data_IF_902637106241
#
_entry.id   IF_902637106241
#
_cell.length_a   1.000
_cell.length_b   1.000
_cell.length_c   1.000
_cell.angle_alpha   90.00
_cell.angle_beta   90.00
_cell.angle_gamma   90.00
#
_symmetry.space_group_name_H-M   'P 1'
#
loop_
_entity.id
_entity.type
_entity.pdbx_description
1 polymer ?
#
# COMPACT_ATOMS: atom_id res chain seq x y z
N UNK A 1 -4.18 16.23 28.70
CA UNK A 1 -5.71 15.74 28.19
C UNK A 1 -6.95 16.39 27.90
N UNK A 2 -7.18 17.61 28.48
CA UNK A 2 -8.80 17.94 28.10
C UNK A 2 -8.67 18.56 26.80
N UNK A 3 -7.68 18.85 25.88
CA UNK A 3 -8.15 19.66 25.10
C UNK A 3 -7.76 18.69 23.34
N UNK A 4 -7.84 17.56 23.45
CA UNK A 4 -7.48 16.58 22.87
C UNK A 4 -8.92 15.38 21.71
N UNK A 5 -10.10 15.63 23.01
CA UNK A 5 -10.87 14.59 22.92
C UNK A 5 -12.46 15.46 21.84
N UNK A 6 -12.11 16.63 21.66
CA UNK A 6 -13.62 17.44 21.24
C UNK A 6 -13.36 16.70 19.01
N UNK A 7 -12.83 16.72 18.68
CA UNK A 7 -12.30 16.63 17.48
C UNK A 7 -12.40 14.69 17.19
N UNK A 8 -11.36 13.89 17.60
CA UNK A 8 -11.83 12.65 17.52
C UNK A 8 -13.74 12.09 16.78
N UNK A 9 -14.14 12.96 17.69
CA UNK A 9 -15.57 12.38 17.57
C UNK A 9 -16.39 12.46 16.89
N UNK A 10 -16.10 14.56 15.79
CA UNK A 10 -16.88 14.87 14.85
C UNK A 10 -17.22 14.21 13.89
N UNK A 11 -17.78 13.35 13.32
CA UNK A 11 -18.50 12.17 12.86
C UNK A 11 -18.67 13.01 11.11
N UNK A 12 -17.19 12.93 10.60
CA UNK A 12 -17.09 13.14 8.60
C UNK A 12 -17.19 11.80 8.16
N UNK A 13 -18.67 11.06 8.13
CA UNK A 13 -18.84 10.30 7.15
C UNK A 13 -18.52 10.47 6.12
N UNK A 14 -16.90 9.90 5.85
CA UNK A 14 -16.54 9.49 4.63
C UNK A 14 -16.78 7.80 3.98
N UNK A 15 -17.88 7.36 3.71
CA UNK A 15 -17.95 5.76 3.08
C UNK A 15 -17.16 5.43 2.33
N UNK A 16 -16.79 4.30 2.73
CA UNK A 16 -15.90 3.46 1.61
C UNK A 16 -16.89 2.74 1.18
N UNK A 17 -16.89 2.68 -0.27
CA UNK A 17 -18.03 2.01 -1.33
C UNK A 17 -18.90 1.16 -1.21
N UNK A 18 -18.07 -0.19 -0.21
CA UNK A 18 -18.83 -1.50 -0.30
C UNK A 18 -19.32 -1.92 1.05
N UNK A 19 -19.38 -0.97 1.76
CA UNK A 19 -20.45 -1.49 3.25
C UNK A 19 -22.08 -0.91 3.11
N UNK A 20 -22.27 0.06 2.27
CA UNK A 20 -23.11 1.50 2.41
C UNK A 20 -24.80 0.99 2.12
N UNK A 21 -25.14 -0.08 2.50
CA UNK A 21 -26.55 -0.83 2.71
C UNK A 21 -27.30 -0.68 4.40
N UNK A 22 -26.09 -0.52 5.48
CA UNK A 22 -26.88 -0.04 6.43
C UNK A 22 -27.77 1.02 6.73
N UNK A 23 -28.86 1.00 6.05
CA UNK A 23 -29.43 2.35 5.80
C UNK A 23 -29.03 3.33 7.54
N UNK A 24 -28.91 4.51 7.62
CA UNK A 24 -28.43 5.56 9.05
C UNK A 24 -29.62 5.18 9.65
N UNK A 25 -30.22 4.30 10.93
CA UNK A 25 -30.97 4.41 11.89
C UNK A 25 -31.05 5.79 12.46
N UNK A 26 -31.48 6.69 12.72
CA UNK A 26 -31.73 7.55 13.95
C UNK A 26 -30.92 7.20 15.24
N UNK A 27 -30.31 7.72 15.82
CA UNK A 27 -29.16 7.25 16.98
C UNK A 27 -29.70 7.90 17.72
N UNK A 28 -29.70 7.16 19.02
CA UNK A 28 -30.16 7.47 20.37
C UNK A 28 -29.26 8.70 21.02
N UNK A 29 -28.94 9.52 22.32
CA UNK A 29 -27.84 9.82 23.12
C UNK A 29 -27.15 8.95 23.18
N UNK A 30 -25.57 8.76 23.47
CA UNK A 30 -24.29 7.59 23.80
C UNK A 30 -25.16 7.06 25.32
N UNK A 31 -25.02 5.84 25.63
CA UNK A 31 -25.33 4.91 27.00
C UNK A 31 -23.66 4.35 26.90
N UNK A 32 -23.52 4.94 28.19
CA UNK A 32 -22.07 4.38 29.31
C UNK A 32 -22.19 3.94 29.91
N UNK A 33 -21.69 2.38 30.06
CA UNK A 33 -22.03 1.74 31.85
C UNK A 33 -20.39 1.31 31.95
N UNK A 34 -19.62 1.10 33.54
CA UNK A 34 -18.14 0.67 33.62
C UNK A 34 -18.30 -0.36 32.68
N UNK A 35 -18.50 -1.35 32.16
CA UNK A 35 -18.32 -2.17 31.28
C UNK A 35 -18.27 -1.92 29.49
N UNK A 36 -19.37 -1.19 29.10
CA UNK A 36 -19.82 -1.12 27.78
C UNK A 36 -20.30 0.79 27.15
N UNK A 37 -20.37 0.93 26.09
CA UNK A 37 -20.66 1.58 25.53
C UNK A 37 -21.60 1.49 24.23
N UNK A 38 -22.86 2.19 23.86
CA UNK A 38 -23.42 1.57 22.68
C UNK A 38 -24.56 2.78 22.41
N UNK A 39 -24.71 3.22 21.23
CA UNK A 39 -25.74 3.65 20.82
C UNK A 39 -27.12 2.90 20.91
N UNK A 40 -28.35 4.04 21.04
CA UNK A 40 -29.88 2.68 20.92
C UNK A 40 -30.41 3.55 19.84
N UNK A 41 -30.61 2.37 18.47
CA UNK A 41 -31.36 2.81 17.74
C UNK A 41 -32.79 3.36 17.90
N UNK A 42 -33.51 4.65 17.75
CA UNK A 42 -34.57 5.65 17.97
C UNK A 42 -35.65 4.82 16.95
N UNK A 43 -35.81 4.09 15.66
CA UNK A 43 -36.56 4.34 15.61
C UNK A 43 -37.74 3.18 15.89
N UNK A 44 -39.16 3.90 15.91
CA UNK A 44 -39.94 3.07 16.50
C UNK A 44 -40.05 1.33 16.99
N UNK A 45 -39.61 1.17 18.60
CA UNK A 45 -40.29 -0.40 18.78
C UNK A 45 -38.79 -1.11 18.55
N UNK A 46 -37.51 -0.53 17.93
CA UNK A 46 -36.44 -1.20 18.09
C UNK A 46 -35.28 -1.16 19.36
N UNK A 47 -35.07 -0.22 19.64
CA UNK A 47 -34.51 -0.22 21.34
C UNK A 47 -32.91 -1.19 20.89
N UNK A 48 -32.63 -1.69 19.50
CA UNK A 48 -31.22 -2.05 19.77
C UNK A 48 -30.06 -1.40 19.94
N UNK A 49 -29.39 -2.15 20.78
CA UNK A 49 -28.08 -1.74 20.97
C UNK A 49 -26.93 -1.89 19.64
N UNK A 50 -26.57 -0.79 19.54
CA UNK A 50 -25.38 -0.32 18.17
C UNK A 50 -23.91 -0.38 18.84
N UNK A 51 -22.96 -0.79 18.84
CA UNK A 51 -21.40 -0.48 19.21
C UNK A 51 -21.58 1.02 19.56
N UNK A 52 -20.41 1.78 20.49
CA UNK A 52 -20.36 3.17 20.24
C UNK A 52 -19.39 3.51 18.43
N UNK A 53 -18.66 2.33 18.35
CA UNK A 53 -17.55 2.19 17.36
C UNK A 53 -18.65 2.02 15.69
N UNK A 54 -19.75 1.73 15.67
CA UNK A 54 -20.45 0.84 14.86
C UNK A 54 -19.97 1.77 13.50
N UNK A 55 -20.08 2.59 13.44
CA UNK A 55 -19.82 3.54 12.08
C UNK A 55 -18.39 4.22 12.00
N UNK A 56 -17.25 3.44 12.16
CA UNK A 56 -15.34 3.90 12.26
C UNK A 56 -14.92 2.69 11.35
N UNK A 57 -14.03 3.01 11.38
CA UNK A 57 -13.17 1.37 10.73
C UNK A 57 -12.41 0.69 11.64
N UNK A 58 -13.20 0.78 12.98
CA UNK A 58 -13.03 0.03 14.05
C UNK A 58 -14.18 -0.49 14.60
N UNK A 59 -14.97 -0.90 14.01
CA UNK A 59 -16.61 -1.62 13.77
C UNK A 59 -15.84 -3.33 13.66
N UNK A 60 -16.58 -3.45 15.46
CA UNK A 60 -16.37 -4.73 15.65
C UNK A 60 -15.44 -4.96 16.55
N UNK A 61 -14.32 -3.76 17.27
CA UNK A 61 -13.58 -4.19 18.53
C UNK A 61 -14.16 -3.40 19.55
N UNK A 62 -14.10 -4.78 20.64
CA UNK A 62 -14.89 -4.43 21.45
C UNK A 62 -13.79 -3.84 22.80
N UNK A 63 -13.44 -2.77 22.64
CA UNK A 63 -13.08 -1.81 23.63
C UNK A 63 -13.52 -0.63 24.08
N UNK A 64 -13.62 0.22 25.23
CA UNK A 64 -13.67 1.24 25.55
C UNK A 64 -13.14 2.12 25.08
N UNK A 65 -13.56 3.59 24.99
CA UNK A 65 -13.09 4.69 24.08
C UNK A 65 -11.38 5.00 24.83
N UNK A 66 -11.61 4.93 26.35
CA UNK A 66 -9.87 5.25 26.33
C UNK A 66 -9.43 3.90 26.05
N UNK A 67 -9.47 2.83 25.89
CA UNK A 67 -8.56 1.94 25.58
C UNK A 67 -8.16 2.09 23.85
N UNK A 68 -9.02 2.48 23.42
CA UNK A 68 -8.97 2.84 22.20
C UNK A 68 -8.12 4.59 21.54
N UNK A 69 -8.30 4.62 22.17
CA UNK A 69 -7.41 6.38 22.54
C UNK A 69 -5.93 6.04 22.64
N UNK A 70 -5.65 5.12 23.49
CA UNK A 70 -4.63 4.58 24.29
C UNK A 70 -4.05 3.15 22.96
N UNK A 71 -4.68 2.91 22.73
CA UNK A 71 -3.80 2.13 21.45
C UNK A 71 -3.49 3.16 20.32
N UNK A 72 -4.38 4.63 20.34
CA UNK A 72 -4.01 5.62 18.83
C UNK A 72 -2.57 5.85 19.11
N UNK A 73 -2.50 6.16 20.83
CA UNK A 73 -1.51 7.04 20.94
C UNK A 73 -0.37 6.57 21.13
N UNK A 74 -0.37 5.01 21.45
CA UNK A 74 0.74 4.08 21.33
C UNK A 74 1.29 3.82 19.54
N UNK A 75 0.46 3.59 18.28
CA UNK A 75 0.32 4.01 17.10
C UNK A 75 0.79 4.95 16.68
N UNK A 76 0.75 5.59 17.33
CA UNK A 76 1.70 7.51 16.70
C UNK A 76 3.03 7.44 16.81
N UNK A 77 3.53 6.62 18.33
CA UNK A 77 4.80 6.40 18.46
C UNK A 77 5.50 5.12 18.08
N UNK A 78 5.23 4.44 17.39
CA UNK A 78 5.68 3.58 16.78
C UNK A 78 6.40 3.79 15.66
N UNK A 79 7.39 3.36 15.32
CA UNK A 79 8.46 3.81 14.03
C UNK A 79 7.31 3.81 12.82
N UNK A 80 7.60 4.70 12.01
CA UNK A 80 7.09 4.42 10.71
C UNK A 80 7.64 3.94 9.70
N UNK A 81 8.93 3.52 9.84
CA UNK A 81 9.49 2.51 9.11
C UNK A 81 9.33 1.33 9.38
N UNK A 82 8.74 0.91 9.97
CA UNK A 82 8.34 -0.65 10.30
C UNK A 82 7.47 -0.68 9.97
N UNK A 83 6.23 -2.27 10.16
CA UNK A 83 5.24 -2.57 10.14
C UNK A 83 4.51 -2.70 11.49
N UNK A 84 3.74 -1.84 12.10
CA UNK A 84 3.04 -2.08 12.94
C UNK A 84 2.96 -3.56 13.60
N UNK A 85 3.52 -3.96 14.54
CA UNK A 85 3.23 -5.72 15.41
C UNK A 85 2.42 -5.09 16.47
N UNK A 86 1.32 -6.25 16.72
CA UNK A 86 0.79 -6.61 17.36
C UNK A 86 1.30 -6.44 18.79
N UNK A 87 2.60 -7.39 18.60
CA UNK A 87 2.79 -7.49 20.03
C UNK A 87 3.37 -6.00 20.95
N UNK A 88 3.93 -4.94 19.85
CA UNK A 88 4.25 -3.50 20.76
C UNK A 88 2.60 -2.96 21.38
N UNK A 89 1.70 -2.84 19.88
CA UNK A 89 0.26 -2.99 20.94
C UNK A 89 -0.19 -3.47 22.55
N UNK A 90 -0.23 -4.47 22.18
CA UNK A 90 -0.31 -5.64 23.36
C UNK A 90 0.39 -4.80 24.74
N UNK A 91 1.58 -4.77 24.53
CA UNK A 91 2.83 -4.47 25.73
C UNK A 91 2.41 -2.85 26.22
N UNK A 92 2.39 -1.71 25.01
CA UNK A 92 2.22 -0.90 25.49
C UNK A 92 0.91 0.08 25.95
N UNK A 93 -0.02 -0.83 25.39
CA UNK A 93 -1.37 -0.31 25.22
C UNK A 93 -2.12 -1.30 26.50
N UNK A 94 -1.61 -2.40 27.02
CA UNK A 94 -1.79 -3.41 27.79
C UNK A 94 -2.92 -3.92 27.36
N UNK A 95 -3.32 -4.38 26.24
CA UNK A 95 -4.45 -4.91 25.93
C UNK A 95 -4.74 -6.55 25.16
N UNK A 96 -5.34 -7.37 25.25
CA UNK A 96 -5.11 -8.93 24.91
C UNK A 96 -4.78 -8.28 22.96
N UNK A 97 -3.71 -10.02 22.69
CA UNK A 97 -3.86 -10.10 21.58
C UNK A 97 -4.77 -9.50 19.94
N UNK A 98 -5.67 -10.29 20.12
CA UNK A 98 -7.05 -10.21 19.27
C UNK A 98 -7.33 -8.80 18.89
N UNK A 99 -7.59 -7.72 20.23
CA UNK A 99 -7.65 -7.06 20.11
C UNK A 99 -6.83 -5.82 18.93
N UNK A 100 -5.61 -6.08 19.54
CA UNK A 100 -4.12 -5.38 19.21
C UNK A 100 -4.38 -5.38 17.88
N UNK A 101 -4.58 -6.78 17.32
CA UNK A 101 -4.59 -7.70 15.64
C UNK A 101 -5.65 -6.88 15.34
N UNK A 102 -6.61 -6.80 15.60
CA UNK A 102 -8.32 -5.97 14.72
C UNK A 102 -8.00 -4.68 14.65
N UNK A 103 -6.99 -4.06 15.75
CA UNK A 103 -6.97 -2.41 15.85
C UNK A 103 -6.13 -2.32 14.37
N UNK A 104 -4.29 -2.99 14.39
CA UNK A 104 -3.97 -2.63 13.50
C UNK A 104 -4.14 -3.13 12.11
N UNK A 105 -5.31 -4.31 11.86
CA UNK A 105 -5.86 -4.48 10.53
C UNK A 105 -7.17 -3.83 10.04
N UNK A 106 -7.57 -2.68 11.06
CA UNK A 106 -8.32 -1.95 10.85
C UNK A 106 -7.48 -0.80 10.16
N UNK A 107 -6.51 0.10 10.89
CA UNK A 107 -5.84 0.82 10.30
C UNK A 107 -5.21 0.41 8.95
N UNK A 108 -4.33 -0.63 8.59
CA UNK A 108 -3.80 -1.17 7.32
C UNK A 108 -4.95 -0.59 6.05
N UNK A 109 -6.11 -1.34 6.60
CA UNK A 109 -7.29 -0.98 5.56
C UNK A 109 -7.64 0.65 5.29
N UNK A 110 -7.33 1.46 6.59
CA UNK A 110 -7.96 2.76 6.31
C UNK A 110 -6.31 3.38 5.19
N UNK A 111 -5.62 2.88 5.95
CA UNK A 111 -4.26 3.58 5.18
C UNK A 111 -4.01 2.92 3.40
N UNK A 112 -4.21 1.84 3.21
CA UNK A 112 -4.93 1.44 2.08
C UNK A 112 -5.52 1.62 1.14
N UNK A 113 -6.86 2.02 1.92
CA UNK A 113 -7.88 2.50 0.87
C UNK A 113 -7.96 4.37 0.24
N UNK A 114 -6.63 5.55 1.98
CA UNK A 114 -6.05 6.49 1.84
C UNK A 114 -5.50 6.53 0.69
N UNK A 115 -4.55 5.50 0.21
CA UNK A 115 -3.95 5.44 -0.67
C UNK A 115 -4.11 5.05 -2.03
N UNK A 116 -5.86 5.08 -2.20
CA UNK A 116 -7.02 5.20 -3.62
C UNK A 116 -6.76 6.48 -3.45
N UNK A 117 -7.17 7.20 -2.60
CA UNK A 117 -6.98 8.70 -2.45
C UNK A 117 -6.11 9.26 -3.28
N UNK A 118 -4.99 8.90 -2.36
CA UNK A 118 -3.72 9.58 -3.49
C UNK A 118 -3.24 9.40 -4.96
N UNK A 119 -4.05 7.98 -5.07
CA UNK A 119 -3.73 7.90 -7.00
C UNK A 119 -5.31 8.87 -7.49
N UNK A 120 -5.81 9.27 -6.81
CA UNK A 120 -6.97 9.87 -7.73
C UNK A 120 -6.70 11.00 -7.70
N UNK A 121 -5.83 11.87 -6.37
CA UNK A 121 -5.40 13.10 -6.63
C UNK A 121 -4.11 13.09 -7.14
N UNK A 122 -3.05 12.31 -7.57
CA UNK A 122 -1.87 12.14 -7.85
C UNK A 122 -2.04 13.35 -9.09
N UNK A 123 -0.91 14.45 -9.19
CA UNK A 123 0.16 14.99 -10.28
C UNK A 123 1.41 15.13 -10.30
N UNK A 124 1.77 13.90 -11.11
CA UNK A 124 3.60 14.64 -11.15
C UNK A 124 3.69 15.27 -12.71
N UNK A 125 4.78 15.99 -12.53
CA UNK A 125 5.13 16.83 -13.09
C UNK A 125 6.44 17.35 -13.21
N UNK A 126 6.82 16.29 -12.25
CA UNK A 126 8.55 16.57 -12.54
C UNK A 126 9.11 15.49 -13.32
N UNK A 127 10.86 15.51 -13.08
CA UNK A 127 11.32 14.17 -13.51
C UNK A 127 11.33 12.91 -13.03
N UNK A 128 10.58 11.83 -13.45
CA UNK A 128 10.05 10.63 -13.09
C UNK A 128 10.87 9.10 -13.13
N UNK A 129 11.31 8.79 -12.22
CA UNK A 129 12.30 7.66 -11.72
C UNK A 129 10.97 6.31 -11.77
N UNK A 130 10.92 5.40 -12.99
CA UNK A 130 10.02 3.92 -13.00
C UNK A 130 10.66 3.00 -13.24
N UNK A 131 10.42 1.50 -11.98
CA UNK A 131 11.09 0.94 -11.97
C UNK A 131 9.94 -0.54 -11.79
N UNK A 132 10.18 -1.70 -11.40
CA UNK A 132 9.52 -2.58 -10.76
C UNK A 132 10.95 -3.46 -9.75
N UNK A 133 10.36 -4.40 -8.58
CA UNK A 133 11.31 -5.11 -7.34
C UNK A 133 10.02 -5.97 -7.59
N UNK A 134 10.67 -6.93 -6.70
CA UNK A 134 9.64 -8.07 -6.27
C UNK A 134 10.09 -8.27 -4.71
N UNK A 135 8.76 -8.16 -3.89
CA UNK A 135 9.04 -8.24 -2.49
C UNK A 135 8.94 -9.08 -1.36
N UNK A 136 8.30 -10.52 -2.67
CA UNK A 136 9.21 -12.00 -1.79
C UNK A 136 8.27 -12.95 -3.14
N UNK A 137 8.39 -14.28 -2.82
CA UNK A 137 8.08 -15.22 -3.56
C UNK A 137 7.03 -16.35 -2.98
N UNK A 138 6.65 -17.15 -3.11
CA UNK A 138 6.13 -18.49 -2.88
C UNK A 138 5.87 -19.65 -3.66
N UNK A 139 6.02 -20.86 -3.04
CA UNK A 139 5.25 -21.95 -3.81
C UNK A 139 4.03 -22.29 -4.31
N UNK A 140 3.84 -22.37 -5.62
CA UNK A 140 2.50 -22.88 -6.09
C UNK A 140 2.60 -24.44 -6.44
N UNK A 141 1.45 -25.57 -6.43
CA UNK A 141 1.32 -27.03 -6.90
C UNK A 141 1.02 -26.69 -8.02
N UNK A 142 1.39 -27.82 -9.27
CA UNK A 142 1.09 -27.97 -10.20
C UNK A 142 -0.79 -27.64 -10.53
N UNK A 143 -1.47 -28.46 -9.59
CA UNK A 143 -2.59 -28.76 -9.67
C UNK A 143 -3.59 -27.38 -8.44
N UNK A 144 -2.82 -26.02 -9.01
CA UNK A 144 -3.61 -24.95 -7.99
C UNK A 144 -4.76 -24.23 -9.51
N UNK A 145 -5.34 -24.14 -8.35
CA UNK A 145 -6.61 -23.48 -9.03
C UNK A 145 -6.44 -22.23 -9.69
N UNK A 146 -5.78 -21.17 -8.96
CA UNK A 146 -5.70 -19.73 -8.60
C UNK A 146 -4.86 -19.41 -10.07
N UNK A 147 -3.98 -20.20 -10.24
CA UNK A 147 -3.08 -19.88 -11.10
C UNK A 147 -2.86 -20.75 -12.60
N UNK A 148 -3.72 -21.24 -12.97
CA UNK A 148 -4.14 -22.53 -14.02
C UNK A 148 -4.19 -22.14 -14.98
N UNK A 149 -4.13 -20.92 -15.19
CA UNK A 149 -3.84 -20.00 -16.61
C UNK A 149 -2.32 -19.78 -16.98
N UNK A 150 -1.54 -19.58 -15.84
CA UNK A 150 -0.09 -19.65 -16.16
C UNK A 150 0.60 -20.95 -16.19
N UNK A 151 -0.11 -21.49 -15.22
CA UNK A 151 0.56 -23.21 -15.08
C UNK A 151 0.78 -23.71 -16.30
N UNK A 152 -0.57 -23.80 -17.30
CA UNK A 152 -1.05 -24.51 -18.66
C UNK A 152 0.09 -23.72 -19.27
N UNK A 153 0.52 -22.18 -19.65
CA UNK A 153 0.96 -21.64 -20.30
C UNK A 153 2.72 -22.14 -20.13
N UNK A 154 2.76 -22.45 -18.81
CA UNK A 154 4.09 -23.13 -18.13
C UNK A 154 4.67 -24.86 -18.96
N UNK A 155 3.59 -25.55 -18.67
CA UNK A 155 3.40 -26.23 -19.00
C UNK A 155 3.80 -26.85 -20.39
N UNK A 156 2.37 -26.01 -21.59
CA UNK A 156 3.16 -25.83 -23.07
C UNK A 156 4.64 -25.83 -23.51
N UNK A 157 5.11 -24.66 -22.77
CA UNK A 157 6.71 -24.12 -23.05
C UNK A 157 7.49 -25.31 -22.77
N UNK A 158 7.14 -25.92 -21.59
CA UNK A 158 7.98 -27.33 -20.70
C UNK A 158 7.96 -28.86 -21.90
N UNK A 159 6.06 -28.67 -22.65
CA UNK A 159 6.21 -29.74 -23.58
C UNK A 159 6.98 -29.50 -24.95
N UNK A 160 7.20 -27.93 -25.10
CA UNK A 160 7.28 -27.96 -26.68
C UNK A 160 9.25 -27.71 -26.42
N UNK A 161 9.49 -28.15 -25.33
CA UNK A 161 11.10 -28.29 -24.93
C UNK A 161 11.27 -30.31 -24.50
N UNK A 162 10.14 -30.51 -24.69
CA UNK A 162 10.35 -32.20 -24.19
C UNK A 162 11.34 -32.41 -23.00
N UNK A 163 11.14 -31.18 -22.05
CA UNK A 163 11.41 -31.36 -20.88
C UNK A 163 10.46 -31.80 -19.97
N UNK A 164 10.30 -32.55 -18.39
CA UNK A 164 9.70 -32.63 -17.45
C UNK A 164 9.08 -31.75 -16.97
N UNK A 165 7.97 -32.28 -16.50
CA UNK A 165 6.87 -31.12 -16.01
C UNK A 165 6.92 -31.26 -14.83
N UNK A 166 6.95 -30.03 -13.74
CA UNK A 166 7.35 -29.43 -12.43
C UNK A 166 6.89 -29.64 -11.90
N UNK A 167 6.44 -30.61 -10.92
CA UNK A 167 5.53 -30.73 -9.26
C UNK A 167 5.15 -29.39 -8.76
N UNK A 168 5.76 -28.28 -8.84
CA UNK A 168 5.66 -26.57 -8.28
C UNK A 168 6.04 -25.99 -9.37
N UNK A 169 5.49 -24.71 -9.13
CA UNK A 169 5.97 -23.42 -9.63
C UNK A 169 6.31 -22.14 -8.13
N UNK A 170 7.45 -21.06 -8.78
CA UNK A 170 7.69 -20.13 -8.01
C UNK A 170 6.41 -18.92 -8.30
N UNK A 171 5.82 -18.44 -7.61
CA UNK A 171 5.07 -17.54 -7.53
C UNK A 171 5.43 -16.05 -6.92
N UNK A 172 6.31 -14.92 -7.94
CA UNK A 172 6.91 -13.72 -7.71
C UNK A 172 5.82 -12.96 -7.17
N UNK A 173 5.61 -11.99 -6.42
CA UNK A 173 4.83 -10.73 -5.93
C UNK A 173 5.01 -9.77 -6.66
N UNK A 174 5.09 -9.04 -7.83
CA UNK A 174 5.82 -7.83 -8.36
C UNK A 174 5.12 -6.46 -8.28
N UNK A 175 5.94 -5.78 -7.66
CA UNK A 175 5.62 -4.34 -7.48
C UNK A 175 6.25 -3.29 -8.21
N UNK A 176 5.68 -2.51 -9.05
CA UNK A 176 5.71 -1.75 -10.02
C UNK A 176 5.77 -0.14 -9.10
N UNK A 177 6.56 0.86 -9.54
CA UNK A 177 6.84 1.92 -8.95
C UNK A 177 6.89 3.07 -10.01
N UNK A 178 6.60 4.50 -9.80
CA UNK A 178 6.29 5.57 -10.18
C UNK A 178 6.63 6.76 -9.26
N UNK A 179 8.25 7.54 -9.25
CA UNK A 179 8.75 8.51 -8.30
C UNK A 179 9.23 9.65 -9.20
N UNK A 180 8.64 11.15 -8.43
CA UNK A 180 9.40 12.00 -8.97
C UNK A 180 10.77 12.05 -7.55
N UNK A 181 12.15 12.34 -8.10
CA UNK A 181 12.69 12.41 -7.52
C UNK A 181 12.96 12.73 -6.35
N UNK A 182 12.30 14.24 -6.29
CA UNK A 182 12.29 15.04 -4.76
C UNK A 182 10.94 14.44 -3.78
N UNK A 183 9.92 13.48 -4.47
CA UNK A 183 8.62 13.23 -4.46
C UNK A 183 8.71 12.09 -3.51
N UNK A 184 7.49 11.59 -2.77
CA UNK A 184 7.12 10.01 -2.29
C UNK A 184 7.05 9.37 -3.54
N UNK A 185 7.01 8.15 -3.45
CA UNK A 185 6.85 6.88 -4.40
C UNK A 185 5.43 6.65 -5.08
N UNK A 186 5.09 6.28 -5.88
CA UNK A 186 3.27 5.96 -6.04
C UNK A 186 3.64 4.10 -6.34
N UNK A 187 2.84 3.25 -6.20
CA UNK A 187 3.04 1.86 -5.68
C UNK A 187 1.67 1.23 -6.32
N UNK A 188 2.19 0.32 -7.30
CA UNK A 188 0.91 -0.65 -7.89
C UNK A 188 1.56 -2.49 -7.59
N UNK A 189 0.85 -2.97 -6.92
CA UNK A 189 0.97 -4.42 -6.72
C UNK A 189 0.26 -4.88 -7.34
N UNK A 190 1.26 -6.20 -8.15
CA UNK A 190 0.55 -6.88 -9.18
C UNK A 190 0.16 -8.25 -9.10
N UNK A 191 -0.26 -9.25 -9.58
CA UNK A 191 -0.37 -10.10 -9.33
C UNK A 191 0.51 -11.34 -9.80
N UNK A 192 0.61 -12.07 -8.92
CA UNK A 192 1.57 -12.89 -8.73
C UNK A 192 2.45 -13.41 -10.37
N UNK A 193 2.92 -13.37 -10.91
CA UNK A 193 4.08 -14.28 -11.91
C UNK A 193 4.68 -15.26 -11.85
N UNK A 194 4.24 -16.96 -12.32
CA UNK A 194 4.83 -17.54 -12.45
C UNK A 194 5.63 -17.85 -12.99
N UNK A 195 6.84 -18.71 -12.58
CA UNK A 195 8.04 -18.91 -13.27
C UNK A 195 8.17 -20.61 -12.70
N UNK A 196 9.35 -21.07 -13.66
CA UNK A 196 9.83 -22.11 -13.49
C UNK A 196 10.45 -22.40 -12.52
N UNK A 197 10.64 -23.41 -11.67
CA UNK A 197 12.11 -23.80 -10.26
C UNK A 197 13.25 -23.40 -10.64
N UNK A 198 14.15 -22.66 -9.66
CA UNK A 198 15.33 -22.56 -10.04
C UNK A 198 15.50 -20.92 -11.11
N UNK A 199 14.45 -20.48 -11.92
CA UNK A 199 14.55 -19.47 -12.61
C UNK A 199 14.90 -18.03 -12.07
N UNK A 200 15.63 -17.21 -12.91
CA UNK A 200 15.47 -15.43 -12.66
C UNK A 200 13.93 -15.30 -12.42
N UNK A 201 13.66 -14.27 -11.50
CA UNK A 201 12.84 -13.25 -11.30
C UNK A 201 12.44 -13.08 -12.77
N UNK A 202 11.20 -12.90 -13.20
CA UNK A 202 10.37 -12.38 -14.37
C UNK A 202 10.64 -10.43 -14.27
N UNK A 203 10.78 -10.13 -15.49
CA UNK A 203 10.86 -9.06 -15.48
C UNK A 203 9.17 -8.58 -15.86
N UNK A 204 8.93 -7.35 -15.51
CA UNK A 204 7.54 -6.47 -16.10
C UNK A 204 7.30 -6.59 -17.20
N UNK A 205 6.35 -6.95 -17.47
CA UNK A 205 6.10 -6.67 -18.94
C UNK A 205 4.92 -5.72 -19.58
N UNK A 206 4.80 -5.05 -20.50
CA UNK A 206 4.11 -4.08 -20.87
C UNK A 206 2.51 -4.08 -20.74
N UNK A 207 2.00 -5.11 -20.92
CA UNK A 207 0.69 -5.54 -19.88
C UNK A 207 0.32 -4.93 -18.54
N UNK A 208 1.95 -5.23 -17.38
CA UNK A 208 1.69 -5.06 -16.13
C UNK A 208 1.64 -3.68 -15.73
N UNK A 209 2.60 -3.04 -17.07
CA UNK A 209 3.20 -1.46 -16.65
C UNK A 209 1.57 -0.73 -17.16
N UNK A 210 0.70 -1.31 -18.16
CA UNK A 210 -0.01 -0.52 -18.49
C UNK A 210 -1.62 -1.00 -17.75
N UNK A 211 -1.56 -2.53 -17.09
CA UNK A 211 -2.07 -2.31 -15.76
C UNK A 211 -2.45 -1.70 -14.56
N UNK A 212 -1.31 -0.97 -14.39
CA UNK A 212 -0.42 -0.51 -13.44
C UNK A 212 -0.98 0.62 -12.88
N UNK A 213 -1.45 1.41 -14.35
CA UNK A 213 -1.82 3.17 -14.35
C UNK A 213 -0.86 4.13 -13.95
N UNK A 214 -0.15 3.65 -13.64
CA UNK A 214 1.01 4.55 -12.64
C UNK A 214 1.64 5.60 -13.81
N UNK A 215 1.57 5.71 -14.94
CA UNK A 215 1.54 6.32 -16.12
C UNK A 215 0.39 7.60 -16.29
N UNK A 216 -1.00 7.64 -15.97
CA UNK A 216 -2.02 8.28 -15.81
C UNK A 216 -1.90 9.25 -15.19
N UNK A 217 -1.30 9.06 -13.48
CA UNK A 217 -0.80 9.91 -12.60
C UNK A 217 0.58 11.36 -13.40
N UNK A 218 0.39 11.15 -14.54
CA UNK A 218 1.41 12.21 -14.90
C UNK A 218 0.72 13.12 -15.68
N UNK A 219 0.64 14.19 -15.15
CA UNK A 219 -0.14 15.23 -15.96
C UNK A 219 0.31 16.68 -16.76
N UNK A 220 -0.06 16.89 -17.94
CA UNK A 220 0.75 17.87 -18.86
C UNK A 220 1.55 17.00 -19.88
N UNK A 221 1.84 17.88 -20.74
CA UNK A 221 2.78 17.25 -21.94
C UNK A 221 4.07 18.97 -21.66
N UNK A 222 4.42 18.85 -20.66
CA UNK A 222 5.91 19.91 -20.98
C UNK A 222 7.10 18.69 -21.15
N UNK A 223 7.92 19.40 -21.89
CA UNK A 223 9.24 19.05 -22.37
C UNK A 223 10.38 18.97 -21.41
N UNK A 224 9.79 19.80 -19.68
CA UNK A 224 10.65 20.10 -19.02
C UNK A 224 10.88 18.26 -17.91
N UNK A 225 10.41 17.43 -18.29
CA UNK A 225 9.98 16.49 -17.83
C UNK A 225 10.34 15.26 -18.16
N UNK A 226 11.43 14.12 -17.85
CA UNK A 226 12.05 13.34 -18.43
C UNK A 226 11.62 11.92 -17.87
N UNK A 227 11.44 10.60 -18.47
CA UNK A 227 10.90 9.31 -17.85
C UNK A 227 12.35 8.61 -17.91
N UNK A 228 12.88 8.48 -16.85
CA UNK A 228 14.36 7.53 -16.45
C UNK A 228 13.59 5.76 -15.67
N UNK A 229 13.86 4.89 -16.92
CA UNK A 229 13.37 3.64 -16.40
C UNK A 229 14.76 2.97 -16.29
N UNK A 230 14.95 1.70 -15.58
CA UNK A 230 15.89 1.06 -15.48
C UNK A 230 16.37 -0.08 -16.93
N UNK A 231 16.30 0.54 -17.46
CA UNK A 231 16.60 -0.67 -18.78
C UNK A 231 15.42 -1.28 -19.39
N UNK A 232 14.37 -1.36 -18.65
CA UNK A 232 13.36 -2.23 -18.67
C UNK A 232 12.61 -1.55 -20.29
N UNK A 233 12.72 -2.22 -21.75
CA UNK A 233 11.57 -1.85 -22.57
C UNK A 233 10.51 -1.29 -22.73
N UNK A 234 9.82 -1.95 -21.68
CA UNK A 234 8.05 -2.20 -21.37
C UNK A 234 7.84 -0.73 -20.81
N UNK A 235 8.31 -0.17 -20.01
CA UNK A 235 8.55 1.38 -19.30
C UNK A 235 8.87 2.28 -20.23
N UNK A 236 10.04 1.95 -21.26
CA UNK A 236 9.90 2.98 -22.32
C UNK A 236 9.00 2.85 -23.67
N UNK A 237 8.74 1.79 -23.60
CA UNK A 237 7.75 1.63 -25.04
C UNK A 237 6.03 2.40 -24.34
N UNK A 238 6.06 2.32 -23.18
CA UNK A 238 5.05 2.96 -22.23
C UNK A 238 4.65 4.44 -22.61
N UNK A 239 5.99 5.25 -21.94
CA UNK A 239 6.57 6.62 -22.16
C UNK A 239 6.48 7.50 -23.08
N UNK A 240 6.87 6.50 -24.47
CA UNK A 240 6.81 7.38 -25.59
C UNK A 240 5.67 6.98 -26.66
N UNK A 241 4.70 6.12 -25.79
CA UNK A 241 3.52 5.76 -26.42
C UNK A 241 2.75 7.13 -26.18
N UNK A 242 2.76 7.38 -24.88
CA UNK A 242 2.18 8.81 -24.19
C UNK A 242 3.46 10.23 -24.67
N UNK A 243 3.79 10.33 -25.11
CA UNK A 243 4.82 10.90 -25.63
C UNK A 243 5.63 11.67 -24.64
N UNK A 244 5.97 10.54 -23.67
CA UNK A 244 6.66 11.39 -22.80
C UNK A 244 8.16 11.24 -23.08
N UNK A 245 8.86 12.24 -22.83
CA UNK A 245 10.61 12.09 -23.34
C UNK A 245 11.16 10.74 -21.87
N UNK A 246 11.90 10.22 -22.89
CA UNK A 246 13.05 9.19 -22.03
C UNK A 246 14.18 9.37 -21.92
N UNK A 247 14.69 9.00 -20.82
CA UNK A 247 16.20 9.24 -20.69
C UNK A 247 16.63 7.81 -20.04
N UNK A 248 16.70 6.79 -20.57
CA UNK A 248 17.11 5.23 -20.35
C UNK A 248 18.42 5.24 -19.52
N UNK A 249 18.62 4.83 -18.20
CA UNK A 249 19.85 4.32 -17.35
C UNK A 249 20.46 3.34 -18.06
N UNK A 250 21.54 3.17 -18.31
CA UNK A 250 22.34 2.12 -18.75
C UNK A 250 23.09 1.30 -17.97
N UNK A 251 22.79 0.19 -17.00
CA UNK A 251 23.25 -0.33 -16.13
C UNK A 251 25.06 -1.13 -16.98
N UNK A 252 25.37 -1.31 -17.89
CA UNK A 252 26.76 -1.93 -18.57
C UNK A 252 27.46 -1.29 -18.45
N UNK A 253 27.44 0.10 -17.50
CA UNK A 253 29.01 0.76 -17.43
C UNK A 253 28.60 1.02 -15.72
N UNK A 254 27.28 0.29 -15.33
CA UNK A 254 27.03 0.65 -13.64
C UNK A 254 27.16 1.83 -13.46
N UNK A 255 26.62 2.84 -14.84
CA UNK A 255 26.51 4.36 -14.74
C UNK A 255 25.06 4.28 -14.25
N UNK A 256 24.81 4.56 -13.14
CA UNK A 256 23.44 4.73 -12.53
C UNK A 256 22.85 5.79 -12.26
N UNK A 257 24.03 6.93 -12.63
CA UNK A 257 23.87 8.19 -12.69
C UNK A 257 24.75 8.65 -13.51
N UNK A 258 24.25 9.91 -14.19
CA UNK A 258 24.87 10.70 -15.37
C UNK A 258 24.48 12.52 -15.11
N UNK A 259 25.75 13.25 -15.07
CA UNK A 259 25.64 14.78 -15.07
C UNK A 259 24.64 15.23 -16.08
N UNK A 260 23.65 15.97 -15.54
CA UNK A 260 22.80 16.90 -16.53
C UNK A 260 23.00 18.01 -16.26
N UNK A 261 23.19 18.81 -17.32
CA UNK A 261 22.99 20.37 -17.46
C UNK A 261 21.63 20.94 -17.07
N UNK A 262 21.57 21.14 -15.94
CA UNK A 262 20.08 22.08 -14.73
C UNK A 262 19.66 23.68 -15.51
N UNK A 263 19.36 23.55 -16.55
CA UNK A 263 18.50 24.63 -17.42
C UNK A 263 17.24 25.14 -15.99
N UNK A 264 17.29 24.79 -14.76
CA UNK A 264 16.69 25.05 -14.20
C UNK A 264 17.15 24.90 -12.48
N UNK A 265 18.32 26.06 -11.69
CA UNK A 265 19.25 25.96 -10.92
C UNK A 265 18.66 24.92 -9.21
N UNK A 266 17.24 24.78 -9.71
CA UNK A 266 16.57 23.86 -8.26
C UNK A 266 16.28 22.53 -8.26
N UNK A 267 17.33 21.95 -9.52
CA UNK A 267 16.70 20.28 -9.75
C UNK A 267 18.76 19.56 -9.91
N UNK A 268 18.04 18.44 -9.19
CA UNK A 268 19.35 17.69 -8.75
C UNK A 268 20.51 17.63 -10.37
N UNK A 269 21.08 17.71 -10.39
CA UNK A 269 22.02 17.30 -11.96
C UNK A 269 22.61 16.09 -11.85
N UNK A 270 22.15 15.19 -11.57
CA UNK A 270 22.59 13.39 -11.61
C UNK A 270 20.93 13.18 -12.39
N UNK A 271 21.08 12.28 -13.70
CA UNK A 271 20.14 11.90 -14.21
C UNK A 271 20.15 10.25 -13.55
N UNK A 272 19.28 9.44 -13.39
CA UNK A 272 19.31 7.92 -13.37
C UNK A 272 18.23 7.63 -12.05
N UNK A 273 18.18 6.07 -11.47
CA UNK A 273 17.55 5.41 -10.79
C UNK A 273 17.20 5.35 -9.62
N UNK A 274 18.32 5.77 -8.99
CA UNK A 274 18.92 6.24 -7.41
C UNK A 274 17.64 6.30 -6.01
N UNK A 275 16.47 6.99 -6.34
CA UNK A 275 15.53 7.46 -5.99
C UNK A 275 14.20 6.34 -5.65
N UNK A 276 14.34 5.81 -6.53
CA UNK A 276 13.04 4.66 -6.82
C UNK A 276 13.86 3.48 -5.59
N UNK A 277 15.12 3.14 -6.14
CA UNK A 277 15.98 2.19 -5.59
C UNK A 277 15.71 1.88 -4.09
N UNK A 278 16.31 3.17 -3.27
CA UNK A 278 15.76 3.77 -1.99
C UNK A 278 14.53 3.77 -1.50
N UNK A 279 13.05 3.58 -2.39
CA UNK A 279 12.35 3.38 -2.57
C UNK A 279 11.66 1.91 -1.80
N UNK A 280 12.43 1.19 -2.87
CA UNK A 280 12.62 -0.02 -2.22
C UNK A 280 12.51 -0.90 -1.32
N UNK A 281 14.37 -0.63 -0.47
CA UNK A 281 14.87 -0.64 -0.07
C UNK A 281 13.69 -0.19 1.56
N UNK A 282 13.39 0.91 1.26
CA UNK A 282 12.75 0.99 2.70
C UNK A 282 11.27 0.23 2.43
N UNK A 283 10.84 0.05 1.14
CA UNK A 283 9.58 -0.68 1.47
C UNK A 283 10.03 -2.25 2.28
N UNK A 284 11.26 -2.83 1.26
CA UNK A 284 11.35 -4.10 2.26
C UNK A 284 12.06 -4.09 3.80
N UNK A 285 12.81 -3.19 4.08
CA UNK A 285 12.63 -2.32 5.61
C UNK A 285 11.16 -2.84 6.33
N UNK A 286 10.54 -1.98 5.67
CA UNK A 286 9.12 -1.81 6.39
C UNK A 286 8.68 -3.34 6.37
N UNK A 287 8.89 -4.24 5.60
CA UNK A 287 7.99 -5.75 5.51
C UNK A 287 8.40 -6.34 6.70
N UNK A 288 8.01 -7.05 7.39
CA UNK A 288 7.89 -8.04 7.71
C UNK A 288 8.92 -9.19 7.75
N UNK A 289 9.83 -9.57 8.13
CA UNK A 289 10.63 -10.62 7.23
C UNK A 289 9.67 -11.95 7.27
N UNK A 290 8.72 -11.98 8.17
CA UNK A 290 8.17 -13.47 7.68
C UNK A 290 6.78 -12.69 7.16
N UNK A 291 6.57 -12.04 6.21
CA UNK A 291 5.51 -11.74 5.63
C UNK A 291 4.60 -13.33 5.33
N UNK A 292 3.43 -13.44 5.56
CA UNK A 292 2.91 -14.56 5.28
C UNK A 292 2.09 -14.41 3.69
N UNK A 293 3.17 -14.47 2.75
CA UNK A 293 2.43 -14.58 1.24
C UNK A 293 1.32 -15.17 0.70
N UNK A 294 1.12 -16.10 0.58
CA UNK A 294 0.12 -17.62 0.45
C UNK A 294 -0.60 -17.80 1.92
N UNK A 295 -2.14 -18.03 1.40
CA UNK A 295 -3.27 -17.65 2.19
C UNK A 295 -4.28 -18.70 1.03
N UNK A 296 -4.91 -19.78 1.62
CA UNK A 296 -5.27 -21.06 0.63
C UNK A 296 -4.94 -21.09 -0.81
N UNK A 297 -3.70 -20.88 -1.17
CA UNK A 297 -3.20 -21.28 -2.00
C UNK A 297 -2.88 -20.27 -3.67
N UNK A 298 -3.90 -19.00 -3.05
CA UNK A 298 -3.70 -17.57 -3.81
C UNK A 298 -2.29 -16.57 -2.84
N UNK A 299 -2.02 -15.02 -3.64
CA UNK A 299 -1.56 -14.06 -2.73
C UNK A 299 -2.80 -13.73 -1.67
N UNK A 300 -1.79 -13.42 -0.29
CA UNK A 300 -2.50 -13.18 0.74
C UNK A 300 -2.68 -11.48 0.74
N UNK A 301 -4.09 -11.31 0.45
CA UNK A 301 -4.65 -9.59 0.58
C UNK A 301 -4.66 -9.50 1.67
N UNK A 302 -3.88 -9.47 2.66
CA UNK A 302 -3.43 -8.58 3.43
C UNK A 302 -1.80 -8.30 3.22
N UNK A 303 -1.12 -8.87 1.76
CA UNK A 303 -0.17 -7.91 1.15
C UNK A 303 0.00 -6.75 0.26
N UNK A 304 -1.02 -6.82 -0.48
CA UNK A 304 -1.27 -5.48 -0.96
C UNK A 304 -1.61 -4.32 -0.26
N UNK A 305 -2.32 -4.57 1.29
CA UNK A 305 -3.05 -3.44 2.34
C UNK A 305 -1.91 -3.47 2.72
N UNK A 306 -0.54 -4.04 3.15
CA UNK A 306 0.18 -3.72 3.90
C UNK A 306 1.52 -2.53 3.09
N UNK A 307 1.55 -2.94 1.59
CA UNK A 307 2.14 -2.43 0.87
C UNK A 307 1.58 -0.64 0.33
N UNK A 308 0.50 -0.52 0.57
CA UNK A 308 -0.75 0.65 0.25
C UNK A 308 -0.31 1.39 1.52
N UNK A 309 -0.41 0.42 3.12
CA UNK A 309 0.16 1.38 4.14
C UNK A 309 1.19 2.06 4.08
N UNK A 310 2.51 1.27 3.69
CA UNK A 310 3.98 2.06 3.86
C UNK A 310 3.65 3.07 2.71
N UNK A 311 3.27 2.80 1.48
CA UNK A 311 3.09 3.81 0.69
C UNK A 311 2.43 5.50 1.38
N UNK A 312 1.59 5.03 2.11
CA UNK A 312 0.37 6.36 2.46
C UNK A 312 1.50 6.86 3.73
N UNK A 313 2.30 6.04 4.46
CA UNK A 313 2.78 6.51 5.42
C UNK A 313 3.91 7.40 5.15
N UNK A 314 4.97 7.07 4.10
CA UNK A 314 5.72 7.89 3.30
C UNK A 314 5.59 9.41 2.74
N UNK A 315 3.97 8.97 2.35
CA UNK A 315 3.73 10.28 1.93
C UNK A 315 3.03 10.96 3.17
N UNK A 316 2.84 10.54 4.18
CA UNK A 316 3.12 11.56 5.08
C UNK A 316 4.00 11.99 5.82
N UNK A 317 4.99 11.32 5.33
CA UNK A 317 6.18 11.78 6.60
C UNK A 317 6.48 12.59 5.01
N UNK A 318 6.42 12.58 3.80
CA UNK A 318 7.25 13.70 3.04
C UNK A 318 6.69 14.69 3.24
N UNK A 319 5.34 14.88 3.44
CA UNK A 319 4.86 16.28 4.03
C UNK A 319 5.00 17.22 5.16
N UNK A 320 6.28 16.76 5.77
CA UNK A 320 6.98 17.45 6.63
C UNK A 320 6.55 17.47 7.98
N UNK A 321 6.07 15.78 8.22
CA UNK A 321 5.59 15.32 9.34
C UNK A 321 6.77 15.36 10.76
N UNK A 322 6.74 16.10 11.66
CA UNK A 322 7.43 16.37 12.75
C UNK A 322 7.41 16.12 14.31
N UNK A 323 5.64 15.71 14.39
CA UNK A 323 5.62 15.13 15.85
C UNK A 323 4.10 13.54 15.98
N UNK A 324 4.00 13.36 16.89
CA UNK A 324 2.90 12.05 16.93
C UNK A 324 1.28 12.38 16.73
N UNK A 325 1.45 13.96 17.45
CA UNK A 325 0.35 14.75 17.07
C UNK A 325 -0.03 15.18 15.81
N UNK A 326 0.45 15.73 14.45
CA UNK A 326 0.70 15.61 13.54
C UNK A 326 0.44 14.41 12.78
N UNK A 327 0.46 13.33 13.02
CA UNK A 327 0.27 11.96 12.71
C UNK A 327 -1.09 11.37 13.16
N UNK A 328 -1.37 12.01 14.36
CA UNK A 328 -2.92 11.41 14.98
C UNK A 328 -3.89 12.63 14.09
N UNK A 329 -3.47 13.79 13.73
CA UNK A 329 -3.87 14.70 12.95
C UNK A 329 -4.54 14.30 11.18
N UNK A 330 -3.15 13.50 10.97
CA UNK A 330 -3.11 12.94 9.43
C UNK A 330 -3.89 11.60 9.41
N UNK A 331 -4.06 11.17 10.88
CA UNK A 331 -4.75 9.41 10.61
C UNK A 331 -6.37 10.11 10.74
N UNK A 332 -6.56 11.05 11.70
CA UNK A 332 -7.84 11.16 11.82
C UNK A 332 -8.83 11.74 10.40
N UNK A 333 -8.13 11.73 8.98
CA UNK A 333 -8.78 12.32 8.00
C UNK A 333 -9.24 10.59 7.48
N UNK A 334 -8.56 10.07 7.99
CA UNK A 334 -9.15 8.49 7.03
C UNK A 334 -9.25 7.00 8.21
N UNK A 335 -9.67 7.98 9.37
CA UNK A 335 -10.34 7.03 10.49
C UNK A 335 -11.81 7.27 11.02
#
# INVERSE_FOLDING_TARGET
MKKLLPGFFRTSLRASPEGAQAAKAPLSALKWTRNSMHWRCLKTGCGNRVPWNANSIFQGLRCLPLVLLRMLCVYAQLDLCSVPRAADVVQHARVGRCKASHFLSALRRAGADATSELFQNAALCGNLEVDATCIGKFHVRSSNVHYAAQIAKLNQKMAKKKLPMPKSFLAHVPVLGIRERSGPPYIWVGDPVLTLPKSRPPTESSQQVASSKLFDLVKGRSRKRCIFPDGNVAWQSAAEARGLPVEPVTHQLRVFTRPYSPACTAISALAGTQCIDRSWEGLKQFLPKHLVLKVQGALNEEVPKTVHQWMWRTHVFHEGYLSPADFLNKLRTIV
#
